data_IF_684493271669
#
_entry.id   IF_684493271669
#
_cell.length_a   1.000
_cell.length_b   1.000
_cell.length_c   1.000
_cell.angle_alpha   90.00
_cell.angle_beta   90.00
_cell.angle_gamma   90.00
#
_symmetry.space_group_name_H-M   'P 1'
#
loop_
_entity.id
_entity.type
_entity.pdbx_description
1 polymer ?
#
# COMPACT_ATOMS: atom_id res chain seq x y z
N UNK A 1 17.97 3.16 -19.37
CA UNK A 1 17.02 2.21 -18.56
C UNK A 1 16.73 3.03 -17.07
N UNK A 2 15.70 2.70 -16.80
CA UNK A 2 14.95 3.07 -15.40
C UNK A 2 14.81 1.94 -14.32
N UNK A 3 15.34 2.01 -13.07
CA UNK A 3 15.13 0.63 -12.68
C UNK A 3 14.13 0.89 -11.83
N UNK A 4 12.93 -0.03 -11.46
CA UNK A 4 11.73 0.78 -10.21
C UNK A 4 12.29 -0.37 -9.18
N UNK A 5 12.37 -0.33 -7.80
CA UNK A 5 12.50 -1.12 -6.76
C UNK A 5 11.15 -1.08 -6.04
N UNK A 6 10.44 -2.24 -6.06
CA UNK A 6 9.14 -2.64 -5.42
C UNK A 6 7.76 -2.04 -5.98
N UNK A 7 6.89 -3.78 -5.92
CA UNK A 7 5.75 -3.76 -7.33
C UNK A 7 4.64 -3.28 -6.61
N UNK A 8 4.88 -2.72 -5.64
CA UNK A 8 3.61 -2.12 -4.71
C UNK A 8 2.97 -1.05 -5.78
N UNK A 9 1.65 -0.29 -5.17
CA UNK A 9 1.02 0.85 -5.92
C UNK A 9 2.02 1.88 -6.71
N UNK A 10 3.13 2.21 -5.84
CA UNK A 10 3.56 3.51 -5.95
C UNK A 10 4.44 2.67 -6.92
N UNK A 11 5.51 1.43 -6.79
CA UNK A 11 6.21 1.39 -7.97
C UNK A 11 4.95 0.63 -9.62
N UNK A 12 4.55 0.01 -9.58
CA UNK A 12 3.27 -0.29 -10.65
C UNK A 12 2.76 0.77 -11.00
N UNK A 13 2.60 1.92 -10.72
CA UNK A 13 2.18 3.39 -11.43
C UNK A 13 3.26 4.06 -12.11
N UNK A 14 4.40 4.31 -11.39
CA UNK A 14 6.07 4.24 -11.65
C UNK A 14 6.27 3.66 -13.11
N UNK A 15 5.97 2.41 -13.09
CA UNK A 15 6.37 1.63 -14.08
C UNK A 15 5.13 1.83 -15.51
N UNK A 16 4.02 2.18 -14.95
CA UNK A 16 2.70 2.07 -15.98
C UNK A 16 3.05 3.11 -16.69
N UNK A 17 3.27 4.55 -15.76
CA UNK A 17 3.16 5.71 -16.67
C UNK A 17 4.90 5.77 -17.63
N UNK A 18 5.85 5.29 -16.90
CA UNK A 18 7.12 5.52 -17.52
C UNK A 18 7.75 4.20 -18.98
N UNK A 19 7.08 3.26 -18.56
CA UNK A 19 6.93 2.04 -19.63
C UNK A 19 7.13 2.26 -21.28
N UNK A 20 5.80 3.08 -21.18
CA UNK A 20 5.73 3.69 -22.91
C UNK A 20 6.79 3.96 -23.82
N UNK A 21 7.42 4.57 -23.21
CA UNK A 21 8.46 5.47 -23.73
C UNK A 21 10.46 5.04 -23.02
N UNK A 22 10.02 4.69 -22.24
CA UNK A 22 11.42 4.14 -21.90
C UNK A 22 11.33 2.92 -21.04
N UNK A 23 12.82 2.36 -21.41
CA UNK A 23 13.17 1.17 -20.97
C UNK A 23 12.89 0.89 -19.47
N UNK A 24 12.08 0.25 -18.81
CA UNK A 24 11.92 0.00 -16.97
C UNK A 24 11.79 -1.42 -16.96
N UNK A 25 13.14 -1.40 -15.76
CA UNK A 25 12.47 -2.79 -15.11
C UNK A 25 11.87 -2.47 -13.88
N UNK A 26 11.11 -2.72 -13.47
CA UNK A 26 10.29 -3.14 -12.22
C UNK A 26 10.70 -4.31 -11.55
N UNK A 27 11.00 -4.09 -10.13
CA UNK A 27 11.62 -5.52 -9.85
C UNK A 27 11.15 -5.64 -8.50
N UNK A 28 10.01 -6.56 -8.14
CA UNK A 28 9.44 -6.89 -6.63
C UNK A 28 10.13 -8.50 -6.12
N UNK A 29 10.38 -8.11 -4.89
CA UNK A 29 11.13 -9.57 -4.38
C UNK A 29 9.66 -10.91 -3.43
N UNK A 30 8.67 -10.24 -4.07
CA UNK A 30 7.99 -11.61 -3.51
C UNK A 30 7.00 -12.42 -4.57
N UNK A 31 6.23 -13.56 -5.17
CA UNK A 31 5.68 -14.01 -5.81
C UNK A 31 5.15 -13.45 -6.41
N UNK A 32 4.29 -12.23 -6.06
CA UNK A 32 2.86 -11.21 -6.23
C UNK A 32 3.30 -10.25 -6.01
N UNK A 33 2.50 -9.23 -6.71
CA UNK A 33 2.37 -7.67 -5.98
C UNK A 33 1.23 -8.12 -4.61
N UNK A 34 1.22 -7.05 -4.00
CA UNK A 34 -0.03 -7.00 -2.67
C UNK A 34 -0.21 -8.46 -2.03
N UNK A 35 0.83 -9.09 -2.23
CA UNK A 35 1.01 -10.26 -1.29
C UNK A 35 2.24 -10.54 -0.61
N UNK A 36 2.70 -10.17 0.75
CA UNK A 36 1.54 -10.66 1.70
C UNK A 36 0.50 -9.01 2.06
N UNK A 37 -0.46 -9.03 2.33
CA UNK A 37 -1.34 -7.79 2.45
C UNK A 37 -0.97 -7.70 4.00
N UNK A 38 -0.78 -6.06 4.32
CA UNK A 38 0.20 -5.87 5.27
C UNK A 38 -1.13 -4.35 5.81
N UNK A 39 -2.39 -3.78 5.24
CA UNK A 39 -3.01 -2.69 5.27
C UNK A 39 -4.64 -3.28 5.70
N UNK A 40 -4.95 -1.92 5.98
CA UNK A 40 -6.57 -2.01 6.16
C UNK A 40 -7.30 -1.66 4.61
N UNK A 41 -7.06 -1.36 3.63
CA UNK A 41 -7.52 -1.39 2.32
C UNK A 41 -8.19 0.20 2.33
N UNK A 42 -8.56 0.84 3.79
CA UNK A 42 -8.99 1.94 3.79
C UNK A 42 -8.23 2.82 3.28
N UNK A 43 -9.04 3.68 1.30
CA UNK A 43 -7.93 4.89 1.19
C UNK A 43 -9.28 5.96 0.73
N UNK A 44 -8.89 7.10 0.56
CA UNK A 44 -9.75 8.37 0.24
C UNK A 44 -10.62 8.04 -1.05
N UNK A 45 -11.73 9.08 -1.12
CA UNK A 45 -12.10 9.20 -2.08
C UNK A 45 -11.65 9.77 -3.50
N UNK A 46 -10.28 10.91 -2.99
CA UNK A 46 -9.34 11.64 -3.94
C UNK A 46 -8.52 10.36 -4.60
N UNK A 47 -8.16 8.73 -3.22
CA UNK A 47 -7.25 8.22 -4.30
C UNK A 47 -7.78 7.39 -4.99
N UNK A 48 -9.19 6.79 -4.37
CA UNK A 48 -9.73 5.43 -5.39
C UNK A 48 -10.79 6.03 -6.62
N UNK A 49 -10.45 7.84 -6.76
CA UNK A 49 -10.58 8.26 -8.37
C UNK A 49 -9.59 8.89 -8.58
N UNK A 50 -7.89 8.87 -8.65
CA UNK A 50 -6.96 8.87 -8.86
C UNK A 50 -6.80 7.59 -9.55
N UNK A 51 -6.59 6.69 -9.11
CA UNK A 51 -6.73 5.52 -9.90
C UNK A 51 -7.41 4.62 -10.88
N UNK A 52 -8.71 5.18 -10.43
CA UNK A 52 -9.59 4.54 -11.15
C UNK A 52 -9.46 4.63 -13.15
N UNK A 53 -8.26 6.27 -12.99
CA UNK A 53 -8.19 6.64 -14.40
C UNK A 53 -7.44 5.42 -14.96
N UNK A 54 -6.36 4.88 -14.31
CA UNK A 54 -5.20 3.45 -14.45
C UNK A 54 -5.63 1.81 -14.84
N UNK A 55 -6.63 2.06 -13.56
CA UNK A 55 -7.06 0.69 -13.60
C UNK A 55 -8.41 0.33 -13.05
N UNK A 56 -8.98 -0.54 -12.79
CA UNK A 56 -10.09 -1.35 -12.70
C UNK A 56 -10.06 -1.46 -11.37
N UNK A 57 -10.06 -0.78 -10.46
CA UNK A 57 -10.16 -0.43 -9.40
C UNK A 57 -11.19 -0.66 -8.30
N UNK A 58 -12.56 -0.21 -9.23
CA UNK A 58 -13.63 -1.43 -8.60
C UNK A 58 -13.54 -2.73 -8.74
N UNK A 59 -13.03 -3.60 -9.41
CA UNK A 59 -12.88 -5.22 -9.02
C UNK A 59 -11.89 -5.33 -7.77
N UNK A 60 -11.67 -4.65 -6.88
CA UNK A 60 -11.03 -4.77 -5.40
C UNK A 60 -11.82 -3.87 -4.62
N UNK A 61 -13.14 -3.27 -5.03
CA UNK A 61 -13.87 -2.29 -3.90
C UNK A 61 -14.55 -3.65 -2.95
N UNK A 62 -14.44 -3.34 -1.63
CA UNK A 62 -14.83 -4.37 -0.41
C UNK A 62 -16.07 -3.45 0.17
N UNK A 63 -15.75 -2.09 0.36
CA UNK A 63 -16.76 -1.46 1.42
C UNK A 63 -16.93 0.14 0.89
N UNK A 64 -17.82 1.07 1.05
CA UNK A 64 -17.83 2.45 0.74
C UNK A 64 -18.32 2.63 1.94
N UNK A 65 -17.16 3.88 2.81
CA UNK A 65 -17.09 4.36 3.83
C UNK A 65 -17.62 5.78 4.21
N UNK A 66 -18.49 6.08 4.67
CA UNK A 66 -19.44 7.40 5.11
C UNK A 66 -19.05 8.12 6.19
N UNK A 67 -17.96 7.99 7.17
CA UNK A 67 -17.49 8.52 8.06
C UNK A 67 -16.79 7.94 8.56
N UNK A 68 -16.16 8.39 10.29
CA UNK A 68 -15.55 7.57 11.26
C UNK A 68 -16.51 7.89 12.40
N UNK A 69 -16.42 6.76 13.42
CA UNK A 69 -16.69 7.38 15.08
C UNK A 69 -15.24 7.27 15.41
N UNK A 70 -15.45 8.27 16.10
CA UNK A 70 -14.29 8.46 17.01
C UNK A 70 -14.23 8.52 18.61
N UNK A 71 -14.12 7.70 19.37
CA UNK A 71 -13.91 6.56 20.48
C UNK A 71 -12.65 7.87 20.91
N UNK A 72 -13.16 8.44 22.26
CA UNK A 72 -12.50 8.89 23.19
C UNK A 72 -12.00 7.79 24.51
N UNK A 73 -11.22 8.10 24.91
CA UNK A 73 -10.42 7.31 26.57
C UNK A 73 -11.63 6.69 27.55
N UNK A 74 -12.72 7.84 27.75
CA UNK A 74 -13.61 7.85 28.66
C UNK A 74 -14.94 6.90 27.82
N UNK A 75 -14.96 6.44 26.60
CA UNK A 75 -15.78 5.76 25.98
C UNK A 75 -16.95 6.43 25.31
N UNK A 76 -17.16 8.01 25.50
CA UNK A 76 -17.34 8.91 24.90
C UNK A 76 -17.24 8.89 23.25
N UNK A 77 -18.25 9.07 22.46
CA UNK A 77 -17.76 9.28 21.10
C UNK A 77 -18.13 9.79 20.20
N UNK A 78 -17.92 10.95 19.12
CA UNK A 78 -18.41 11.71 18.18
C UNK A 78 -18.42 10.87 16.78
N UNK A 79 -19.37 11.27 15.51
CA UNK A 79 -19.21 11.04 14.25
C UNK A 79 -18.63 12.17 13.74
N UNK A 80 -17.82 11.99 12.36
CA UNK A 80 -18.00 12.89 11.61
C UNK A 80 -17.60 12.09 10.13
N UNK A 81 -18.64 12.72 9.46
CA UNK A 81 -18.86 12.20 7.97
C UNK A 81 -17.47 12.42 7.01
N UNK A 82 -17.36 11.45 6.12
CA UNK A 82 -16.32 11.62 5.10
C UNK A 82 -16.38 10.95 4.18
N UNK A 83 -15.98 10.72 2.98
CA UNK A 83 -16.19 9.69 1.78
C UNK A 83 -14.80 8.63 1.28
N UNK A 84 -14.82 7.91 1.83
CA UNK A 84 -13.64 6.73 1.71
C UNK A 84 -14.09 5.32 1.25
N UNK A 85 -13.31 4.72 0.55
CA UNK A 85 -13.32 3.31 0.25
C UNK A 85 -12.54 1.92 1.00
N UNK A 86 -13.20 0.79 0.64
CA UNK A 86 -12.04 -0.11 1.55
C UNK A 86 -11.65 -0.84 0.25
N UNK A 87 -10.51 -1.65 0.13
CA UNK A 87 -10.20 -2.26 -0.85
C UNK A 87 -9.14 -3.39 -0.48
N UNK A 88 -9.62 -4.65 -1.62
CA UNK A 88 -8.93 -5.60 -1.18
C UNK A 88 -7.53 -5.53 -1.85
N UNK A 89 -6.42 -5.33 -1.36
CA UNK A 89 -5.29 -4.92 -1.47
C UNK A 89 -4.25 -5.95 -2.77
N UNK A 90 -4.99 -7.04 -2.04
CA UNK A 90 -3.83 -8.09 -3.11
C UNK A 90 -4.70 -8.39 -4.76
N UNK A 91 -5.52 -7.62 -5.19
CA UNK A 91 -6.56 -7.92 -5.97
C UNK A 91 -6.28 -6.57 -6.72
N UNK A 92 -6.17 -5.08 -5.97
CA UNK A 92 -5.95 -4.11 -6.37
C UNK A 92 -4.40 -3.85 -6.77
N UNK A 93 -3.60 -4.30 -6.17
CA UNK A 93 -2.21 -4.27 -6.57
C UNK A 93 -1.85 -5.43 -7.50
N UNK A 94 -2.18 -6.13 -7.80
CA UNK A 94 -2.03 -7.38 -8.54
C UNK A 94 -2.76 -6.76 -10.17
N UNK A 95 -3.89 -5.77 -10.03
CA UNK A 95 -4.41 -5.55 -11.51
C UNK A 95 -3.46 -4.01 -12.16
N UNK A 96 -3.44 -3.49 -10.83
CA UNK A 96 -2.51 -2.21 -11.44
C UNK A 96 -0.64 -3.10 -11.98
N UNK A 97 -0.11 -3.83 -10.98
CA UNK A 97 1.30 -4.26 -11.47
C UNK A 97 0.61 -5.27 -12.50
N UNK A 98 -0.28 -5.76 -12.86
CA UNK A 98 -0.57 -6.42 -14.28
C UNK A 98 -0.44 -5.24 -15.21
N UNK A 99 -0.85 -4.17 -15.26
CA UNK A 99 -1.07 -2.91 -16.16
C UNK A 99 0.34 -2.59 -15.78
N UNK A 100 1.33 -2.73 -15.52
CA UNK A 100 2.77 -2.61 -15.99
C UNK A 100 3.31 -3.07 -16.33
N UNK A 101 2.57 -4.23 -16.42
CA UNK A 101 3.82 -5.51 -17.13
C UNK A 101 3.53 -4.93 -18.45
N UNK A 102 2.07 -4.79 -19.34
CA UNK A 102 1.98 -4.60 -20.27
C UNK A 102 2.91 -3.54 -20.57
N UNK A 103 3.45 -2.70 -20.14
CA UNK A 103 4.62 -1.45 -20.56
C UNK A 103 5.95 -1.90 -20.39
N UNK A 104 6.28 -2.63 -19.33
CA UNK A 104 7.57 -2.41 -18.42
C UNK A 104 8.07 -3.94 -18.31
N UNK A 105 8.93 -3.92 -18.04
CA UNK A 105 9.83 -5.63 -17.45
C UNK A 105 10.05 -5.60 -16.36
N UNK A 106 9.03 -6.75 -15.98
CA UNK A 106 9.22 -7.04 -14.42
C UNK A 106 10.17 -8.52 -14.35
N UNK A 107 10.48 -8.24 -12.59
CA UNK A 107 11.50 -9.24 -12.12
C UNK A 107 10.66 -9.50 -10.39
N UNK A 108 10.10 -10.71 -10.79
CA UNK A 108 9.29 -11.14 -9.28
C UNK A 108 10.47 -11.94 -9.16
N UNK A 109 10.20 -12.38 -7.42
CA UNK A 109 10.85 -13.33 -6.71
C UNK A 109 12.31 -12.84 -6.47
N UNK A 110 12.34 -11.27 -6.72
CA UNK A 110 13.50 -10.79 -6.84
C UNK A 110 14.13 -9.52 -5.91
N UNK A 111 14.85 -9.90 -5.41
CA UNK A 111 15.40 -8.71 -4.64
C UNK A 111 16.59 -7.65 -4.64
N UNK A 112 16.05 -6.27 -4.93
CA UNK A 112 17.38 -5.56 -4.89
C UNK A 112 17.93 -5.12 -3.91
N UNK A 113 19.37 -5.77 -4.35
CA UNK A 113 20.60 -4.86 -3.06
C UNK A 113 21.74 -3.95 -3.65
N UNK A 114 22.55 -3.35 -2.65
CA UNK A 114 22.97 -2.76 -2.91
C UNK A 114 24.31 -2.75 -2.90
N UNK A 115 25.32 -2.75 -4.30
CA UNK A 115 26.81 -2.60 -3.71
C UNK A 115 27.79 -1.01 -3.59
N UNK A 116 27.99 -0.40 -2.84
CA UNK A 116 27.76 1.26 -2.86
C UNK A 116 26.14 1.27 -3.25
N UNK A 117 26.50 2.37 -4.40
CA UNK A 117 25.27 2.93 -4.99
C UNK A 117 24.76 2.48 -6.48
N UNK A 118 24.92 1.50 -6.41
CA UNK A 118 25.44 0.02 -7.68
C UNK A 118 23.90 -1.02 -7.35
N UNK A 119 23.45 -0.94 -8.08
CA UNK A 119 21.98 -1.97 -7.77
C UNK A 119 22.19 -3.30 -8.26
N UNK A 120 21.95 -4.85 -7.51
CA UNK A 120 22.08 -5.43 -8.07
C UNK A 120 21.25 -6.63 -7.76
N UNK A 121 20.69 -7.21 -8.81
CA UNK A 121 19.48 -8.03 -8.83
C UNK A 121 19.54 -9.53 -9.41
N UNK A 122 19.27 -10.24 -8.54
CA UNK A 122 19.88 -12.14 -8.75
C UNK A 122 21.35 -12.02 -8.48
N UNK A 123 22.04 -11.18 -7.99
CA UNK A 123 23.36 -11.55 -7.91
C UNK A 123 23.94 -10.68 -8.95
N UNK A 124 23.42 -10.13 -9.56
CA UNK A 124 24.18 -9.27 -10.93
C UNK A 124 23.81 -7.92 -10.82
N UNK A 125 25.11 -7.18 -10.78
CA UNK A 125 25.12 -5.94 -10.86
C UNK A 125 23.67 -5.46 -13.04
N UNK A 126 23.29 -4.14 -12.08
CA UNK A 126 22.58 -3.72 -12.78
C UNK A 126 22.66 -2.28 -13.90
N UNK A 127 22.74 -2.06 -14.81
CA UNK A 127 22.94 -0.67 -15.35
C UNK A 127 21.89 0.44 -14.76
N UNK A 128 21.74 1.23 -14.84
CA UNK A 128 20.20 1.98 -14.44
C UNK A 128 20.60 3.46 -14.61
N UNK A 129 20.46 4.33 -15.01
CA UNK A 129 20.61 5.67 -15.21
C UNK A 129 19.70 6.59 -14.19
N UNK A 130 18.02 5.77 -14.13
CA UNK A 130 17.43 6.60 -13.13
C UNK A 130 17.42 5.32 -11.90
N UNK A 131 16.99 5.47 -10.90
CA UNK A 131 16.06 4.71 -10.03
C UNK A 131 15.27 5.53 -8.90
N UNK A 132 14.03 4.50 -9.18
CA UNK A 132 12.80 4.88 -7.78
C UNK A 132 12.87 3.62 -6.88
N UNK A 133 13.14 3.85 -5.96
CA UNK A 133 12.49 3.68 -4.87
C UNK A 133 11.54 3.52 -4.48
N UNK A 134 10.53 2.47 -4.80
CA UNK A 134 8.88 2.25 -4.06
C UNK A 134 8.84 1.07 -3.45
N UNK A 135 10.10 1.18 -2.57
CA UNK A 135 10.28 -0.26 -1.82
C UNK A 135 9.99 -0.43 -0.35
N UNK A 136 8.86 0.71 0.38
CA UNK A 136 8.29 0.34 1.40
C UNK A 136 8.74 0.86 2.14
N UNK A 137 8.65 0.47 3.64
CA UNK A 137 9.18 0.72 5.02
C UNK A 137 10.74 0.41 4.87
N UNK A 138 10.88 -0.81 4.22
CA UNK A 138 11.84 -1.19 4.17
C UNK A 138 13.01 -0.01 3.63
N UNK A 139 13.00 0.74 2.88
CA UNK A 139 13.42 1.62 2.26
C UNK A 139 15.05 1.24 1.54
N UNK A 140 15.21 0.08 1.22
CA UNK A 140 16.68 -0.25 0.54
C UNK A 140 17.28 0.80 -0.14
N UNK A 141 16.10 1.39 -1.02
CA UNK A 141 16.98 2.26 -2.22
C UNK A 141 17.58 3.83 -1.12
N UNK A 142 16.36 4.23 -0.49
CA UNK A 142 16.88 5.16 1.04
C UNK A 142 18.51 4.75 1.51
N UNK A 143 18.37 3.96 1.71
CA UNK A 143 19.59 3.30 2.78
C UNK A 143 20.53 3.40 2.00
N UNK A 144 20.81 2.97 0.48
CA UNK A 144 21.76 2.99 0.04
C UNK A 144 22.50 4.06 -0.27
N UNK A 145 21.92 5.22 -0.67
CA UNK A 145 21.41 6.65 -0.73
C UNK A 145 22.00 7.21 0.40
N UNK A 146 21.64 7.60 1.12
CA UNK A 146 21.95 7.85 2.60
C UNK A 146 21.15 9.14 2.28
N UNK A 147 19.70 8.74 2.29
CA UNK A 147 18.70 9.78 2.41
C UNK A 147 18.15 9.22 4.13
N UNK A 148 17.51 10.52 4.36
CA UNK A 148 16.90 10.45 5.52
C UNK A 148 15.55 9.89 5.54
N UNK A 149 15.81 8.87 6.32
CA UNK A 149 14.42 8.16 6.74
C UNK A 149 13.40 8.52 7.68
N UNK A 150 12.00 8.40 7.30
CA UNK A 150 10.78 9.03 8.26
C UNK A 150 11.14 8.12 9.47
N UNK A 151 10.28 8.58 10.72
CA UNK A 151 10.36 8.19 12.08
C UNK A 151 8.86 6.71 11.72
N UNK A 152 9.49 5.60 11.97
CA UNK A 152 8.54 4.36 11.82
C UNK A 152 7.59 3.95 12.77
N UNK A 153 6.33 3.82 12.72
CA UNK A 153 5.59 3.13 13.81
C UNK A 153 4.89 2.06 13.43
N UNK A 154 4.69 1.25 14.32
CA UNK A 154 4.43 -0.46 14.18
C UNK A 154 3.27 -0.31 14.44
N UNK A 155 2.70 -1.35 13.11
CA UNK A 155 1.09 -1.88 13.99
C UNK A 155 0.87 -3.05 13.53
N UNK A 156 -0.25 -3.85 13.78
CA UNK A 156 -0.59 -5.03 13.67
C UNK A 156 -1.95 -5.08 13.61
N UNK A 157 -2.41 -5.73 12.35
CA UNK A 157 -4.06 -6.21 12.09
C UNK A 157 -4.45 -7.80 11.90
N UNK A 158 -5.88 -7.69 12.65
CA UNK A 158 -6.67 -8.75 12.54
C UNK A 158 -7.50 -8.80 11.60
N UNK A 159 -8.05 -9.94 10.85
CA UNK A 159 -9.56 -9.54 10.49
C UNK A 159 -10.34 -10.42 11.29
N UNK A 160 -11.54 -10.11 12.06
CA UNK A 160 -12.06 -10.13 12.79
C UNK A 160 -13.54 -10.66 12.84
N UNK A 161 -14.26 -11.24 13.36
CA UNK A 161 -15.64 -11.00 13.07
C UNK A 161 -15.76 -9.98 14.42
N UNK A 162 -17.00 -8.45 13.89
CA UNK A 162 -17.15 -7.78 14.37
C UNK A 162 -18.33 -6.55 14.72
N UNK A 163 -19.11 -6.64 15.74
CA UNK A 163 -19.81 -5.86 15.36
C UNK A 163 -19.86 -4.58 15.44
N UNK A 164 -19.93 -3.66 13.85
CA UNK A 164 -19.59 -2.56 13.94
C UNK A 164 -20.78 -1.61 14.42
N UNK A 165 -20.70 -0.39 14.95
CA UNK A 165 -22.25 0.58 15.07
C UNK A 165 -22.75 0.68 13.77
N UNK A 166 -22.32 1.34 12.76
CA UNK A 166 -22.49 1.37 11.09
C UNK A 166 -21.64 0.54 10.49
N UNK A 167 -21.90 -0.30 9.60
CA UNK A 167 -20.97 -1.00 8.58
C UNK A 167 -20.26 0.33 7.50
N UNK A 168 -20.55 0.90 7.51
CA UNK A 168 -20.31 2.39 6.95
C UNK A 168 -19.53 3.34 7.49
N UNK A 169 -19.08 3.25 8.50
CA UNK A 169 -18.30 4.24 9.52
C UNK A 169 -17.00 3.33 9.77
N UNK A 170 -16.09 3.81 9.65
CA UNK A 170 -14.46 3.26 10.30
C UNK A 170 -14.33 3.55 11.89
N UNK A 171 -14.36 2.89 12.53
CA UNK A 171 -14.19 3.56 14.68
C UNK A 171 -12.30 3.43 14.91
N UNK A 172 -12.22 4.78 15.38
CA UNK A 172 -11.19 5.10 15.87
C UNK A 172 -11.03 5.38 17.27
N UNK A 173 -10.19 4.31 17.50
CA UNK A 173 -10.27 4.23 19.62
C UNK A 173 -8.85 5.04 19.72
N UNK A 174 -8.88 6.01 20.98
CA UNK A 174 -7.59 7.18 20.95
C UNK A 174 -7.26 6.82 22.33
N UNK A 175 -6.19 6.62 22.79
CA UNK A 175 -6.28 6.74 24.42
C UNK A 175 -5.23 5.64 24.07
N UNK A 176 -4.06 5.22 25.65
CA UNK A 176 -3.10 4.60 25.69
C UNK A 176 -3.47 2.65 26.11
N UNK A 177 -4.98 2.91 26.38
CA UNK A 177 -6.20 1.77 26.47
C UNK A 177 -6.45 0.74 25.54
N UNK A 178 -5.90 1.30 24.37
CA UNK A 178 -6.45 0.98 23.14
C UNK A 178 -4.66 0.59 22.64
N UNK A 179 -4.11 1.47 22.05
CA UNK A 179 -2.56 1.63 21.49
C UNK A 179 -1.92 2.78 22.09
N UNK A 180 -0.60 3.08 21.85
CA UNK A 180 0.46 4.44 22.11
C UNK A 180 0.01 5.28 21.13
N UNK A 181 -0.73 5.22 19.73
CA UNK A 181 -1.19 5.88 18.63
C UNK A 181 -2.74 6.16 18.45
N UNK A 182 -3.28 4.90 17.97
CA UNK A 182 -4.44 4.84 17.96
C UNK A 182 -4.54 3.56 17.77
N UNK A 183 -6.40 2.75 18.12
CA UNK A 183 -6.71 1.44 17.37
C UNK A 183 -7.50 1.29 16.31
N UNK A 184 -7.86 0.85 15.37
CA UNK A 184 -9.35 1.13 14.16
C UNK A 184 -9.73 -0.27 14.54
N UNK A 185 -11.09 0.10 13.72
CA UNK A 185 -11.55 -1.32 13.02
C UNK A 185 -12.18 -0.75 11.75
N UNK A 186 -11.89 -1.21 10.79
CA UNK A 186 -12.63 -0.96 9.49
C UNK A 186 -13.31 -1.78 9.04
N UNK A 187 -14.97 -1.40 8.92
CA UNK A 187 -15.78 -2.78 8.43
C UNK A 187 -16.17 -3.04 7.22
N UNK A 188 -16.01 -4.56 7.06
CA UNK A 188 -16.43 -5.64 6.11
C UNK A 188 -17.66 -6.28 6.28
N UNK A 189 -18.55 -5.93 6.40
CA UNK A 189 -19.61 -6.61 6.83
C UNK A 189 -19.68 -7.54 7.52
N UNK A 190 -20.09 -8.44 8.07
CA UNK A 190 -19.67 -9.45 9.14
C UNK A 190 -18.12 -9.26 10.47
N UNK A 191 -17.44 -9.38 9.75
CA UNK A 191 -15.97 -8.89 9.93
C UNK A 191 -15.51 -7.71 9.90
N UNK A 192 -14.53 -6.87 10.22
CA UNK A 192 -13.16 -5.95 10.32
C UNK A 192 -12.04 -6.21 10.60
N UNK A 193 -11.35 -5.34 9.65
CA UNK A 193 -10.10 -5.30 10.04
C UNK A 193 -9.52 -4.45 11.23
N UNK A 194 -9.36 -5.05 12.64
CA UNK A 194 -9.01 -4.53 13.61
C UNK A 194 -7.57 -4.51 13.96
N UNK A 195 -6.91 -2.80 13.98
CA UNK A 195 -5.78 -3.38 14.55
C UNK A 195 -4.79 -1.88 15.46
#
# INVERSE_FOLDING_TARGET
MILIVGGGPAGSLSALLLGKENDVLLVEEHQSSGFPVQCAGLISDRCFESYSKYCRIKKALENEIKGAFFFSPSGNFFSAPGKAYVIERKVFDEILFSKASEVANVALKSKVKFNGLKPVVEGREVSAEYIIGADGVNSEVAKAFGFKRPEILTAVQFEVKFEAIDENFVEIYLGRAYSDFFAYAVPLGDTARVG
#
